data_IF_164288770880
#
_entry.id   IF_164288770880
#
_cell.length_a   1.000
_cell.length_b   1.000
_cell.length_c   1.000
_cell.angle_alpha   90.00
_cell.angle_beta   90.00
_cell.angle_gamma   90.00
#
_symmetry.space_group_name_H-M   'P 1'
#
loop_
_entity.id
_entity.type
_entity.pdbx_description
1 polymer ?
#
# COMPACT_ATOMS: atom_id res chain seq x y z
N UNK A 1 25.01 -23.42 -1.44
CA UNK A 1 23.59 -23.43 -2.11
C UNK A 1 23.57 -21.64 -2.48
N UNK A 2 23.62 -21.46 -3.86
CA UNK A 2 23.29 -19.91 -4.40
C UNK A 2 22.30 -19.70 -3.84
N UNK A 3 22.12 -18.54 -3.21
CA UNK A 3 20.82 -17.88 -2.57
C UNK A 3 20.48 -17.09 -3.45
N UNK A 4 19.23 -17.78 -4.39
CA UNK A 4 18.19 -17.09 -5.72
C UNK A 4 18.24 -15.57 -4.70
N UNK A 5 18.46 -14.58 -5.74
CA UNK A 5 18.39 -13.29 -5.45
C UNK A 5 16.91 -12.63 -6.02
N UNK A 6 16.30 -12.21 -4.79
CA UNK A 6 14.76 -12.43 -5.40
C UNK A 6 14.19 -11.22 -6.19
N UNK A 7 13.62 -11.21 -7.09
CA UNK A 7 13.73 -10.48 -7.88
C UNK A 7 12.48 -9.21 -7.52
N UNK A 8 13.63 -7.80 -7.55
CA UNK A 8 13.52 -6.30 -7.08
C UNK A 8 12.85 -5.54 -8.42
N UNK A 9 11.45 -4.74 -7.89
CA UNK A 9 11.96 -3.45 -8.74
C UNK A 9 12.20 -1.93 -7.99
N UNK A 10 12.89 -0.81 -9.18
CA UNK A 10 12.66 0.13 -8.32
C UNK A 10 11.51 0.67 -8.00
N UNK A 11 11.56 1.26 -6.80
CA UNK A 11 10.43 2.50 -6.41
C UNK A 11 11.50 3.87 -6.10
N UNK A 12 10.53 4.71 -6.38
CA UNK A 12 11.04 5.83 -5.96
C UNK A 12 10.26 6.88 -4.58
N UNK A 13 11.01 7.60 -3.89
CA UNK A 13 10.18 8.66 -2.93
C UNK A 13 11.31 9.99 -3.15
N UNK A 14 11.03 10.90 -1.90
CA UNK A 14 11.88 12.31 -2.06
C UNK A 14 13.43 11.64 -1.64
N UNK A 15 13.89 10.60 -0.85
CA UNK A 15 14.75 10.62 -0.73
C UNK A 15 15.60 9.75 -1.71
N UNK A 16 14.90 9.83 -2.77
CA UNK A 16 15.32 8.65 -4.78
C UNK A 16 15.14 7.79 -4.57
N UNK A 17 15.56 6.47 -4.92
CA UNK A 17 15.77 5.22 -5.24
C UNK A 17 15.50 4.33 -4.60
N UNK A 18 14.82 3.38 -4.47
CA UNK A 18 14.65 2.03 -3.66
C UNK A 18 14.57 0.95 -4.39
N UNK A 19 15.36 -0.25 -4.34
CA UNK A 19 14.89 -1.77 -4.58
C UNK A 19 14.11 -2.25 -3.79
N UNK A 20 12.99 -2.37 -3.82
CA UNK A 20 11.75 -3.32 -3.47
C UNK A 20 11.40 -4.51 -3.80
N UNK A 21 11.55 -5.78 -2.95
CA UNK A 21 10.76 -6.84 -3.32
C UNK A 21 9.37 -6.99 -4.78
N UNK A 22 10.07 -7.85 -6.02
CA UNK A 22 8.86 -7.18 -7.11
C UNK A 22 7.56 -8.13 -6.34
N UNK A 23 7.48 -8.91 -5.07
CA UNK A 23 6.33 -9.72 -5.32
C UNK A 23 5.18 -8.70 -4.24
N UNK A 24 5.65 -7.65 -3.90
CA UNK A 24 5.25 -7.16 -2.50
C UNK A 24 4.19 -5.75 -2.99
N UNK A 25 3.37 -5.44 -2.40
CA UNK A 25 2.49 -4.27 -2.75
C UNK A 25 2.81 -3.01 -2.19
N UNK A 26 3.84 -2.90 -1.14
CA UNK A 26 4.14 -1.82 -0.46
C UNK A 26 5.36 -1.30 -1.43
N UNK A 27 5.92 0.10 -1.14
CA UNK A 27 6.30 1.19 -2.04
C UNK A 27 8.26 1.71 -1.34
N UNK A 28 8.60 2.25 -1.79
CA UNK A 28 10.15 2.71 -1.43
C UNK A 28 9.83 3.27 0.17
N UNK A 29 8.89 4.13 0.20
CA UNK A 29 8.99 4.39 2.31
C UNK A 29 8.61 3.48 2.92
N UNK A 30 7.78 2.75 2.84
CA UNK A 30 7.74 1.52 3.44
C UNK A 30 8.89 0.42 4.04
N UNK A 31 9.79 0.29 2.38
CA UNK A 31 11.15 -0.38 2.20
C UNK A 31 12.04 0.56 3.24
N UNK A 32 12.43 2.06 2.85
CA UNK A 32 13.07 2.41 4.16
C UNK A 32 12.60 2.22 5.58
N UNK A 33 11.22 2.38 5.74
CA UNK A 33 11.10 2.13 7.27
C UNK A 33 11.13 0.26 7.37
N UNK A 34 11.47 -0.15 6.66
CA UNK A 34 11.80 -1.51 7.56
C UNK A 34 12.89 -1.68 7.40
N UNK A 35 14.34 -0.94 6.65
CA UNK A 35 15.50 -0.89 6.53
C UNK A 35 16.09 -0.39 8.20
N UNK A 36 15.14 0.86 8.61
CA UNK A 36 15.59 1.59 9.65
C UNK A 36 14.98 0.99 11.17
N UNK A 37 13.50 0.46 10.77
CA UNK A 37 13.15 -0.26 11.99
C UNK A 37 13.16 -1.74 12.33
N UNK A 38 14.45 -2.83 12.55
CA UNK A 38 14.89 -4.21 12.10
C UNK A 38 14.69 -4.23 13.94
N UNK A 39 13.69 -3.73 15.03
CA UNK A 39 13.97 -4.04 15.95
C UNK A 39 13.11 -4.78 16.70
N UNK A 40 12.36 -5.97 16.58
CA UNK A 40 11.73 -7.03 17.19
C UNK A 40 11.16 -8.33 16.45
N UNK A 41 11.57 -7.81 15.11
CA UNK A 41 11.04 -8.36 14.34
C UNK A 41 9.28 -9.05 14.46
N UNK A 42 8.52 -8.35 14.99
CA UNK A 42 6.91 -8.27 15.41
C UNK A 42 6.31 -7.25 14.42
N UNK A 43 5.38 -8.09 14.07
CA UNK A 43 4.41 -6.77 12.19
C UNK A 43 3.28 -6.48 13.64
N UNK A 44 2.94 -5.30 12.40
CA UNK A 44 1.66 -5.25 13.37
C UNK A 44 0.53 -6.07 13.54
N UNK A 45 -0.79 -6.17 14.49
CA UNK A 45 -1.92 -7.09 14.31
C UNK A 45 -3.05 -6.87 12.78
N UNK A 46 -3.44 -8.21 12.55
CA UNK A 46 -4.17 -7.84 11.17
C UNK A 46 -5.40 -6.72 11.35
N UNK A 47 -5.72 -6.59 12.86
CA UNK A 47 -6.95 -5.90 13.34
C UNK A 47 -6.60 -4.13 13.22
N UNK A 48 -5.46 -3.88 13.40
CA UNK A 48 -5.18 -2.53 13.10
C UNK A 48 -4.93 -2.31 11.60
N UNK A 49 -4.19 -3.07 10.74
CA UNK A 49 -4.29 -3.15 9.27
C UNK A 49 -5.62 -2.56 8.85
N UNK A 50 -6.42 -3.79 9.52
CA UNK A 50 -8.10 -3.44 8.99
C UNK A 50 -8.34 -2.38 9.21
N UNK A 51 -8.54 -2.08 9.99
CA UNK A 51 -8.87 -0.74 10.62
C UNK A 51 -8.09 0.46 10.08
N UNK A 52 -6.69 0.53 9.71
CA UNK A 52 -6.24 1.74 8.62
C UNK A 52 -7.04 1.60 7.27
N UNK A 53 -7.49 0.20 6.79
CA UNK A 53 -7.96 -0.11 5.46
C UNK A 53 -9.58 0.49 5.54
N UNK A 54 -10.60 0.38 6.63
CA UNK A 54 -11.54 1.01 6.95
C UNK A 54 -11.21 2.77 7.12
N UNK A 55 -10.59 3.35 7.63
CA UNK A 55 -9.97 4.39 7.57
C UNK A 55 -10.00 5.26 6.07
N UNK A 56 -9.19 4.41 5.24
CA UNK A 56 -8.67 4.62 3.94
C UNK A 56 -9.79 4.93 3.02
N UNK A 57 -10.73 3.90 3.16
CA UNK A 57 -11.77 3.46 2.44
C UNK A 57 -12.95 4.59 2.38
N UNK A 58 -13.11 4.82 4.13
CA UNK A 58 -14.47 6.29 4.41
C UNK A 58 -13.84 7.34 3.54
N UNK A 59 -12.09 7.68 4.36
CA UNK A 59 -11.53 8.86 3.86
C UNK A 59 -11.56 9.35 1.47
N UNK A 60 -11.86 7.81 1.63
CA UNK A 60 -11.74 8.14 -0.09
C UNK A 60 -13.83 8.39 -0.35
N UNK A 61 -14.00 8.12 0.47
CA UNK A 61 -15.77 8.01 -0.32
C UNK A 61 -15.91 9.77 0.66
N UNK A 62 -15.56 9.87 1.33
CA UNK A 62 -16.29 10.84 1.67
C UNK A 62 -15.25 12.49 1.02
N UNK A 63 -13.65 12.51 0.49
CA UNK A 63 -13.27 12.78 -0.23
C UNK A 63 -13.74 13.27 -1.41
N UNK A 64 -14.40 12.28 -1.94
CA UNK A 64 -15.29 12.16 -2.70
C UNK A 64 -16.44 13.45 -2.95
N UNK A 65 -17.51 12.91 -2.21
CA UNK A 65 -18.75 13.66 -1.76
C UNK A 65 -18.02 15.22 -1.63
N UNK A 66 -16.66 15.28 -0.74
CA UNK A 66 -16.56 16.46 -0.94
C UNK A 66 -15.71 17.36 -2.42
N UNK A 67 -16.16 16.93 -3.71
CA UNK A 67 -15.58 16.70 -4.92
C UNK A 67 -13.78 16.95 -4.64
N UNK A 68 -13.23 16.61 -3.63
CA UNK A 68 -11.81 16.33 -3.74
C UNK A 68 -11.24 15.47 -4.04
N UNK A 69 -11.89 14.57 -4.45
CA UNK A 69 -11.10 13.37 -5.40
C UNK A 69 -12.42 13.06 -6.31
N UNK A 70 -11.73 13.04 -7.76
CA UNK A 70 -12.67 12.12 -8.84
C UNK A 70 -13.59 11.13 -8.19
N UNK A 71 -14.56 10.56 -9.66
CA UNK A 71 -14.99 9.40 -9.38
C UNK A 71 -14.30 7.86 -9.73
N UNK A 72 -13.33 8.22 -10.44
CA UNK A 72 -12.68 6.84 -10.88
C UNK A 72 -11.72 6.93 -9.52
N UNK A 73 -11.08 7.71 -9.52
CA UNK A 73 -9.85 7.35 -8.31
C UNK A 73 -10.35 6.83 -7.15
N UNK A 74 -11.42 7.45 -6.57
CA UNK A 74 -12.89 6.98 -5.46
C UNK A 74 -13.00 5.70 -5.61
N UNK A 75 -13.37 5.84 -6.62
CA UNK A 75 -14.12 3.98 -6.64
C UNK A 75 -12.80 3.26 -7.01
N UNK A 76 -11.48 3.45 -7.76
CA UNK A 76 -10.50 2.37 -7.57
C UNK A 76 -9.82 2.55 -6.01
N UNK A 77 -9.79 3.31 -5.18
CA UNK A 77 -9.41 3.31 -3.78
C UNK A 77 -10.55 2.45 -3.26
N UNK A 78 -11.89 2.28 -3.33
CA UNK A 78 -12.56 1.78 -2.12
C UNK A 78 -12.59 0.33 -2.60
N UNK A 79 -12.46 -0.22 -4.02
CA UNK A 79 -12.32 -1.32 -4.35
C UNK A 79 -11.42 -2.04 -3.92
N UNK A 80 -9.96 -1.24 -3.72
CA UNK A 80 -8.73 -1.93 -3.66
C UNK A 80 -8.91 -1.97 -1.87
N UNK A 81 -9.67 -1.09 -1.38
CA UNK A 81 -9.58 -1.79 0.18
C UNK A 81 -10.45 -2.84 0.72
N UNK A 82 -11.97 -2.80 -0.12
CA UNK A 82 -13.08 -3.99 -0.23
C UNK A 82 -11.66 -5.36 -0.80
N UNK A 83 -11.02 -5.30 -1.45
CA UNK A 83 -10.35 -6.80 -1.71
C UNK A 83 -9.92 -6.76 -0.89
N UNK A 84 -9.09 -5.82 -0.11
CA UNK A 84 -8.26 -6.10 1.16
C UNK A 84 -9.46 -6.73 2.48
N UNK A 85 -9.97 -5.95 2.61
CA UNK A 85 -11.30 -6.31 3.90
C UNK A 85 -11.77 -7.97 3.44
N UNK A 86 -12.11 -8.07 2.15
CA UNK A 86 -12.58 -9.65 1.91
C UNK A 86 -11.38 -10.40 2.11
N UNK A 87 -10.29 -10.07 1.77
CA UNK A 87 -8.88 -11.21 2.29
C UNK A 87 -9.39 -11.51 3.61
N UNK A 88 -9.13 -10.58 4.58
CA UNK A 88 -9.11 -10.75 6.18
C UNK A 88 -9.96 -11.44 6.83
N UNK A 89 -11.33 -11.08 5.88
CA UNK A 89 -12.12 -12.19 6.64
C UNK A 89 -12.32 -13.35 6.38
N UNK A 90 -11.24 -14.11 5.39
CA UNK A 90 -10.82 -15.48 5.44
C UNK A 90 -9.49 -15.52 6.01
N UNK A 91 -9.58 -16.32 6.88
CA UNK A 91 -8.44 -16.52 7.55
C UNK A 91 -6.96 -17.39 6.66
N UNK A 92 -7.63 -18.17 5.90
CA UNK A 92 -6.60 -18.82 4.83
C UNK A 92 -6.25 -17.90 4.01
N UNK A 93 -6.56 -16.41 3.64
CA UNK A 93 -6.06 -15.64 2.56
C UNK A 93 -5.61 -14.34 3.52
N UNK A 94 -5.65 -14.17 4.80
CA UNK A 94 -5.43 -13.02 5.49
C UNK A 94 -3.65 -13.32 5.60
N UNK A 95 -3.02 -14.55 5.92
CA UNK A 95 -1.61 -14.31 6.05
C UNK A 95 -0.67 -14.21 5.12
N UNK A 96 -1.17 -14.34 3.62
CA UNK A 96 -0.17 -13.54 2.66
C UNK A 96 -0.79 -12.52 2.14
N UNK A 97 -1.42 -11.74 2.61
CA UNK A 97 -1.59 -10.64 2.67
C UNK A 97 -1.51 -9.58 3.88
N UNK A 98 -0.44 -10.13 4.82
CA UNK A 98 0.63 -9.56 5.85
C UNK A 98 1.76 -9.67 5.15
N UNK A 99 1.90 -10.05 4.45
CA UNK A 99 3.28 -9.46 3.76
C UNK A 99 3.58 -8.58 3.08
N UNK A 100 2.31 -8.05 2.78
CA UNK A 100 2.54 -6.56 2.33
C UNK A 100 2.43 -5.82 3.56
N UNK A 101 2.34 -5.66 4.87
CA UNK A 101 2.40 -5.21 6.15
C UNK A 101 3.30 -5.85 6.88
N UNK A 102 4.80 -5.42 6.65
CA UNK A 102 5.91 -5.98 6.88
C UNK A 102 6.51 -5.20 8.53
N UNK A 103 6.07 -3.69 8.33
CA UNK A 103 6.68 -3.05 9.35
C UNK A 103 6.60 -3.59 10.98
N UNK A 104 7.55 -3.27 11.63
CA UNK A 104 7.79 -3.66 13.24
C UNK A 104 6.63 -2.75 13.85
N UNK A 105 6.06 -3.23 14.94
CA UNK A 105 5.32 -2.14 15.61
C UNK A 105 6.18 -1.11 16.65
N UNK A 106 7.86 -1.48 16.98
CA UNK A 106 8.37 -0.57 17.09
C UNK A 106 8.93 0.25 16.15
N UNK A 107 7.56 1.18 15.25
CA UNK A 107 8.77 2.49 14.44
C UNK A 107 8.38 3.53 14.85
N UNK A 108 8.11 4.36 13.93
CA UNK A 108 7.74 6.19 14.58
C UNK A 108 6.72 6.37 15.22
N UNK A 109 6.66 7.13 16.63
CA UNK A 109 5.29 6.99 17.21
C UNK A 109 3.90 7.48 16.92
N UNK A 110 4.21 8.31 15.62
CA UNK A 110 3.26 8.51 15.29
C UNK A 110 2.34 7.70 14.42
N UNK A 111 3.00 6.57 14.20
CA UNK A 111 2.66 5.52 13.11
C UNK A 111 2.44 6.14 11.45
N UNK A 112 3.63 7.20 11.11
CA UNK A 112 3.91 7.54 9.99
C UNK A 112 3.77 6.70 9.39
N UNK A 113 4.83 5.88 8.77
CA UNK A 113 5.23 4.12 8.17
C UNK A 113 4.52 3.44 8.05
N UNK A 114 3.32 3.05 8.74
CA UNK A 114 2.21 1.90 8.96
C UNK A 114 1.34 3.17 7.62
N UNK A 115 0.72 4.16 8.60
CA UNK A 115 -0.17 5.25 7.27
C UNK A 115 0.71 5.09 6.02
N UNK A 116 1.96 5.32 5.76
CA UNK A 116 2.36 5.12 4.40
C UNK A 116 2.42 4.04 3.61
N UNK A 117 2.80 2.92 4.29
CA UNK A 117 2.85 1.15 3.85
C UNK A 117 1.15 0.82 3.43
N UNK A 118 0.17 1.41 4.12
CA UNK A 118 -1.43 1.26 3.26
C UNK A 118 -1.63 2.25 2.49
N UNK A 119 -1.19 3.64 2.22
CA UNK A 119 -1.33 4.16 0.78
C UNK A 119 -0.94 3.45 -0.39
N UNK A 120 0.75 3.13 -0.02
CA UNK A 120 1.45 2.13 -1.12
C UNK A 120 0.51 1.04 -1.67
N UNK A 121 0.21 0.22 -0.59
CA UNK A 121 -0.40 -0.71 -0.92
C UNK A 121 -1.96 -0.84 -1.63
N UNK A 122 -2.64 0.02 -1.20
CA UNK A 122 -3.99 0.53 -1.71
C UNK A 122 -3.23 0.90 -2.92
N UNK A 123 -2.65 1.81 -3.08
CA UNK A 123 -2.34 2.48 -4.60
C UNK A 123 -1.61 1.68 -5.31
N UNK A 124 -1.12 0.43 -5.16
CA UNK A 124 -0.37 -0.74 -6.10
C UNK A 124 -1.58 -1.72 -6.62
N UNK A 125 -2.87 -2.02 -5.17
CA UNK A 125 -3.99 -2.78 -5.79
C UNK A 125 -4.72 -2.10 -6.55
N UNK A 126 -5.17 -0.60 -7.02
CA UNK A 126 -5.83 0.03 -7.33
C UNK A 126 -5.09 0.33 -9.03
N UNK A 127 -3.75 0.60 -9.17
CA UNK A 127 -2.90 0.69 -10.06
C UNK A 127 -2.95 -0.81 -11.01
N UNK A 128 -3.22 -2.22 -10.08
CA UNK A 128 -3.26 -3.23 -10.86
C UNK A 128 -4.47 -3.51 -11.51
N UNK A 129 -5.51 -3.38 -11.25
CA UNK A 129 -6.41 -3.28 -12.11
C UNK A 129 -6.55 -2.32 -13.08
N UNK A 130 -5.63 -1.13 -13.07
CA UNK A 130 -4.83 -0.20 -14.48
C UNK A 130 -4.09 -0.16 -14.68
N UNK A 131 -2.67 -1.30 -14.57
CA UNK A 131 -1.03 -0.94 -14.48
C UNK A 131 0.03 -0.81 -13.71
N UNK A 132 0.50 -1.96 -12.64
CA UNK A 132 1.32 -1.23 -12.11
C UNK A 132 2.55 -0.11 -12.18
N UNK A 133 3.02 0.65 -11.49
CA UNK A 133 3.49 1.57 -11.23
C UNK A 133 4.04 2.70 -12.19
N UNK A 134 3.15 2.88 -12.89
CA UNK A 134 2.88 4.38 -13.45
C UNK A 134 2.46 5.80 -12.68
N UNK A 135 3.61 5.95 -12.31
CA UNK A 135 3.34 7.49 -11.64
C UNK A 135 3.22 8.46 -13.08
N UNK A 136 2.80 8.29 -14.17
CA UNK A 136 2.70 9.06 -15.46
C UNK A 136 0.91 9.01 -15.30
N UNK A 137 0.62 10.24 -14.66
CA UNK A 137 -0.82 11.02 -14.96
C UNK A 137 -0.61 11.19 -16.34
N UNK A 138 -1.16 10.37 -17.20
CA UNK A 138 -1.80 10.53 -18.36
C UNK A 138 -2.76 11.76 -18.27
N UNK A 139 -2.76 12.94 -18.40
CA UNK A 139 -4.23 13.44 -18.33
C UNK A 139 -4.74 13.61 -19.93
N UNK A 140 -6.11 12.72 -19.97
CA UNK A 140 -6.40 12.39 -20.73
C UNK A 140 -7.48 14.04 -21.00
N UNK A 141 -7.08 14.69 -22.08
CA UNK A 141 -7.26 15.93 -22.22
C UNK A 141 -8.95 16.06 -22.97
N UNK A 142 -9.17 16.53 -22.47
CA UNK A 142 -10.99 16.91 -23.18
C UNK A 142 -10.74 16.44 -24.82
N UNK A 143 -11.61 15.85 -25.76
CA UNK A 143 -11.90 16.39 -26.49
C UNK A 143 -13.17 17.12 -27.05
N UNK A 144 -12.70 18.24 -27.69
CA UNK A 144 -13.47 18.96 -27.94
C UNK A 144 -13.93 18.16 -29.51
#
# INVERSE_FOLDING_TARGET
MAKRTPKTRIERDSMGDMEVPSHVLYGASTQRALLNFPISGRTLPHSLICAYTLLKRSAAVVNHKLKLLDQRRATLIVDACDAILDVFDDPNRAANMMDHFPLDIFQTGSGTSTNMNMNEVISNIACRSGHLGSKTWQKEKPTA
#
